data_IF_501402415446
#
_entry.id   IF_501402415446
#
_cell.length_a   1.000
_cell.length_b   1.000
_cell.length_c   1.000
_cell.angle_alpha   90.00
_cell.angle_beta   90.00
_cell.angle_gamma   90.00
#
_symmetry.space_group_name_H-M   'P 1'
#
loop_
_entity.id
_entity.type
_entity.pdbx_description
1 polymer ?
#
# COMPACT_ATOMS: atom_id res chain seq x y z
N UNK A 1 7.90 13.29 -6.73
CA UNK A 1 8.74 12.01 -7.26
C UNK A 1 8.52 12.11 -8.72
N UNK A 2 7.57 12.47 -9.62
CA UNK A 2 7.06 12.35 -10.79
C UNK A 2 8.26 12.98 -12.17
N UNK A 3 8.51 14.47 -11.46
CA UNK A 3 9.48 14.73 -12.17
C UNK A 3 11.19 14.34 -12.33
N UNK A 4 11.18 13.67 -10.82
CA UNK A 4 12.51 13.45 -10.76
C UNK A 4 12.80 12.16 -11.52
N UNK A 5 11.62 11.11 -11.24
CA UNK A 5 11.66 10.04 -12.18
C UNK A 5 11.73 10.15 -13.12
N UNK A 6 11.09 10.89 -14.02
CA UNK A 6 11.30 11.05 -15.60
C UNK A 6 12.47 11.81 -15.98
N UNK A 7 12.69 12.45 -15.43
CA UNK A 7 14.50 13.21 -15.10
C UNK A 7 15.43 11.88 -15.58
N UNK A 8 15.37 11.35 -14.39
CA UNK A 8 16.20 10.62 -14.14
C UNK A 8 16.20 9.43 -15.26
N UNK A 9 14.66 8.77 -15.58
CA UNK A 9 15.14 8.09 -16.42
C UNK A 9 15.00 7.94 -18.05
N UNK A 10 15.38 9.00 -18.64
CA UNK A 10 15.55 10.12 -19.47
C UNK A 10 17.29 10.41 -19.48
N UNK A 11 17.94 10.69 -18.30
CA UNK A 11 19.30 10.43 -18.20
C UNK A 11 20.27 9.60 -18.00
N UNK A 12 19.63 8.36 -16.97
CA UNK A 12 20.13 7.44 -16.95
C UNK A 12 19.77 6.40 -17.58
N UNK A 13 20.98 5.63 -18.68
CA UNK A 13 20.77 4.59 -19.21
C UNK A 13 20.49 3.27 -18.40
N UNK A 14 19.97 2.46 -18.19
CA UNK A 14 19.72 1.19 -17.76
C UNK A 14 20.68 0.03 -18.00
N UNK A 15 21.20 -0.76 -16.39
CA UNK A 15 22.29 -1.33 -16.69
C UNK A 15 21.48 -2.54 -17.14
N UNK A 16 22.10 -3.32 -18.18
CA UNK A 16 21.83 -5.10 -18.10
C UNK A 16 21.27 -5.57 -17.00
N UNK A 17 20.49 -6.25 -17.08
CA UNK A 17 20.21 -7.15 -15.72
C UNK A 17 19.43 -8.49 -16.34
N UNK A 18 20.18 -10.24 -15.53
CA UNK A 18 19.48 -10.73 -15.82
C UNK A 18 18.34 -11.35 -15.08
N UNK A 19 17.47 -9.82 -14.60
CA UNK A 19 16.31 -9.57 -13.77
C UNK A 19 15.20 -10.25 -14.36
N UNK A 20 13.90 -10.58 -14.44
CA UNK A 20 12.70 -10.86 -14.95
C UNK A 20 12.26 -9.70 -15.59
N UNK A 21 12.00 -9.57 -17.26
CA UNK A 21 11.51 -8.85 -18.13
C UNK A 21 10.05 -8.60 -18.45
N UNK A 22 9.77 -9.75 -18.31
CA UNK A 22 8.11 -10.10 -18.15
C UNK A 22 7.98 -10.55 -20.13
N UNK A 23 7.14 -10.62 -20.74
CA UNK A 23 6.72 -11.13 -22.21
C UNK A 23 6.71 -9.56 -22.72
N UNK A 24 8.16 -9.44 -23.63
CA UNK A 24 8.24 -8.52 -24.96
C UNK A 24 6.62 -7.97 -25.62
N UNK A 25 6.70 -7.07 -25.64
CA UNK A 25 5.35 -6.43 -26.48
C UNK A 25 6.27 -5.83 -28.18
N UNK A 26 5.56 -6.44 -29.47
CA UNK A 26 6.60 -6.09 -30.41
C UNK A 26 6.21 -4.36 -30.82
N UNK A 27 7.27 -3.63 -31.07
CA UNK A 27 6.88 -1.97 -30.88
C UNK A 27 5.58 -1.81 -32.20
N UNK A 28 5.38 -2.77 -33.30
CA UNK A 28 4.66 -2.60 -33.99
C UNK A 28 3.04 -2.47 -33.60
N UNK A 29 2.52 -3.33 -32.36
CA UNK A 29 1.76 -3.19 -31.68
C UNK A 29 1.03 -1.68 -30.85
N UNK A 30 2.56 -0.65 -30.68
CA UNK A 30 2.78 0.45 -29.44
C UNK A 30 2.25 1.62 -30.53
N UNK A 31 1.26 2.15 -30.59
CA UNK A 31 0.48 3.31 -30.78
C UNK A 31 1.86 4.41 -30.48
N UNK A 32 1.73 5.90 -30.93
CA UNK A 32 2.96 6.66 -30.47
C UNK A 32 2.34 7.00 -29.07
N UNK A 33 1.11 7.05 -28.83
CA UNK A 33 0.15 6.91 -26.71
C UNK A 33 1.34 6.64 -26.17
N UNK A 34 1.30 5.13 -26.60
CA UNK A 34 1.86 4.31 -26.03
C UNK A 34 3.32 3.99 -25.45
N UNK A 35 3.61 4.42 -26.15
CA UNK A 35 5.33 4.67 -26.77
C UNK A 35 6.07 6.25 -25.25
N UNK A 36 5.34 7.04 -25.69
CA UNK A 36 5.03 8.38 -24.58
C UNK A 36 5.14 8.14 -23.30
N UNK A 37 3.81 7.09 -23.13
CA UNK A 37 3.31 6.69 -21.68
C UNK A 37 4.43 5.76 -21.06
N UNK A 38 4.88 4.86 -21.73
CA UNK A 38 5.75 4.08 -21.56
C UNK A 38 7.30 4.89 -20.75
N UNK A 39 7.44 5.95 -21.93
CA UNK A 39 8.70 6.56 -21.67
C UNK A 39 8.70 7.74 -20.28
N UNK A 40 7.65 8.28 -20.25
CA UNK A 40 6.89 9.13 -18.95
C UNK A 40 7.05 7.78 -17.91
N UNK A 41 6.40 7.34 -17.66
CA UNK A 41 6.22 6.26 -16.25
C UNK A 41 7.05 4.89 -16.62
N UNK A 42 7.95 4.68 -17.61
CA UNK A 42 9.26 3.66 -17.71
C UNK A 42 9.96 3.12 -16.14
N UNK A 43 10.76 4.68 -15.76
CA UNK A 43 11.62 3.95 -14.36
C UNK A 43 10.22 4.00 -12.72
N UNK A 44 9.24 3.71 -13.26
CA UNK A 44 8.43 3.27 -12.27
C UNK A 44 7.66 2.17 -12.33
N UNK A 45 7.76 1.34 -13.53
CA UNK A 45 7.68 -0.40 -14.05
C UNK A 45 8.93 -0.76 -14.22
N UNK A 46 10.11 -0.68 -13.45
CA UNK A 46 11.22 -1.44 -13.27
C UNK A 46 11.06 -2.50 -11.96
N UNK A 47 11.93 -3.25 -12.00
CA UNK A 47 12.53 -4.43 -10.77
C UNK A 47 10.93 -4.98 -10.56
N UNK A 48 10.46 -5.22 -9.23
CA UNK A 48 9.32 -5.81 -8.53
C UNK A 48 8.44 -5.15 -8.98
N UNK A 49 8.03 -4.31 -10.26
CA UNK A 49 6.74 -3.79 -10.75
C UNK A 49 6.53 -4.42 -11.82
N UNK A 50 7.89 -5.42 -12.99
CA UNK A 50 7.66 -6.16 -13.91
C UNK A 50 6.47 -7.46 -13.76
N UNK A 51 7.20 -7.88 -12.43
CA UNK A 51 6.09 -9.31 -12.22
C UNK A 51 4.27 -8.71 -11.72
N UNK A 52 4.07 -7.65 -11.13
CA UNK A 52 3.17 -7.09 -10.85
C UNK A 52 2.30 -6.71 -12.19
N UNK A 53 2.83 -6.38 -12.82
CA UNK A 53 2.13 -6.18 -14.52
C UNK A 53 1.86 -7.63 -15.50
N UNK A 54 3.00 -8.11 -14.97
CA UNK A 54 2.96 -9.54 -15.61
C UNK A 54 2.11 -10.36 -14.97
N UNK A 55 1.75 -10.40 -13.56
CA UNK A 55 0.80 -11.17 -13.10
C UNK A 55 -0.35 -10.29 -13.24
N UNK A 56 -0.62 -9.25 -13.21
CA UNK A 56 -1.75 -8.75 -13.54
C UNK A 56 -2.32 -8.74 -15.43
N UNK A 57 -1.59 -9.22 -16.20
CA UNK A 57 -2.02 -9.69 -17.51
C UNK A 57 -1.88 -11.23 -18.20
N UNK A 58 -0.58 -11.60 -17.57
CA UNK A 58 -0.98 -13.01 -17.78
C UNK A 58 -0.88 -14.22 -16.77
N UNK A 59 -1.06 -13.98 -15.11
CA UNK A 59 -1.08 -14.50 -14.18
C UNK A 59 0.29 -15.32 -13.69
N UNK A 60 -0.34 -16.07 -12.97
CA UNK A 60 1.09 -16.64 -12.30
C UNK A 60 1.79 -18.01 -13.26
N UNK A 61 2.33 -17.59 -14.21
CA UNK A 61 3.36 -18.20 -15.02
C UNK A 61 4.69 -18.97 -14.87
N UNK A 62 5.09 -18.22 -14.07
CA UNK A 62 6.75 -18.42 -13.44
C UNK A 62 6.75 -18.52 -12.10
N UNK A 63 7.39 -19.43 -11.21
CA UNK A 63 7.94 -19.75 -10.31
C UNK A 63 8.68 -18.12 -9.52
N UNK A 64 8.73 -17.60 -9.99
CA UNK A 64 9.48 -16.35 -9.29
C UNK A 64 8.04 -15.10 -8.68
N UNK A 65 7.19 -15.02 -9.88
CA UNK A 65 5.82 -14.75 -9.49
C UNK A 65 5.01 -15.26 -8.35
N UNK A 66 5.26 -16.22 -7.57
CA UNK A 66 4.71 -16.82 -6.39
C UNK A 66 5.22 -15.77 -4.83
N UNK A 67 6.29 -15.01 -5.16
CA UNK A 67 6.51 -14.08 -4.32
C UNK A 67 5.61 -12.55 -3.94
N UNK A 68 5.13 -12.84 -5.08
CA UNK A 68 3.96 -11.37 -5.47
C UNK A 68 2.46 -11.69 -5.27
N UNK A 69 2.00 -11.22 -4.21
CA UNK A 69 0.57 -11.50 -3.92
C UNK A 69 -0.52 -10.97 -4.64
N UNK A 70 -1.86 -11.55 -4.73
CA UNK A 70 -2.44 -11.55 -6.14
C UNK A 70 -3.49 -10.65 -5.93
N UNK A 71 -3.56 -9.81 -4.75
CA UNK A 71 -4.78 -8.66 -4.37
C UNK A 71 -4.21 -7.45 -5.26
N UNK A 72 -3.10 -7.32 -5.35
CA UNK A 72 -2.51 -5.83 -6.28
C UNK A 72 -2.52 -6.54 -7.54
N UNK A 73 -1.99 -6.81 -8.26
CA UNK A 73 -2.15 -7.34 -9.35
C UNK A 73 -3.74 -7.22 -10.21
N UNK A 74 -4.42 -8.29 -9.24
CA UNK A 74 -5.94 -8.32 -9.44
C UNK A 74 -6.67 -6.85 -9.46
N UNK A 75 -6.27 -6.38 -8.55
CA UNK A 75 -6.69 -4.52 -8.72
C UNK A 75 -6.30 -3.61 -9.90
N UNK A 76 -5.23 -4.03 -10.21
CA UNK A 76 -4.86 -3.57 -11.52
C UNK A 76 -5.64 -3.44 -12.74
N UNK A 77 -5.54 -5.32 -12.70
CA UNK A 77 -6.47 -5.78 -14.49
C UNK A 77 -7.62 -5.51 -14.12
N UNK A 78 -8.89 -5.94 -12.69
CA UNK A 78 -10.06 -5.70 -12.56
C UNK A 78 -10.32 -3.99 -12.91
N UNK A 79 -9.66 -2.76 -12.25
CA UNK A 79 -9.86 -1.66 -12.86
C UNK A 79 -9.54 -1.17 -14.21
N UNK A 80 -8.33 -1.85 -14.66
CA UNK A 80 -8.02 -1.87 -16.09
C UNK A 80 -8.85 -2.41 -17.09
N UNK A 81 -9.79 -2.84 -17.16
CA UNK A 81 -10.96 -3.74 -17.73
C UNK A 81 -11.66 -2.77 -17.71
N UNK A 82 -12.40 -1.80 -16.55
CA UNK A 82 -13.89 -0.54 -16.29
C UNK A 82 -13.59 0.22 -17.36
N UNK A 83 -12.30 0.71 -17.51
CA UNK A 83 -11.99 2.06 -18.59
C UNK A 83 -11.32 1.87 -19.60
N UNK A 84 -10.31 0.61 -19.61
CA UNK A 84 -9.82 0.66 -21.05
C UNK A 84 -10.66 0.02 -22.53
N UNK A 85 -11.50 0.15 -22.72
CA UNK A 85 -12.79 0.35 -23.51
C UNK A 85 -13.03 1.81 -23.72
N UNK A 86 -13.06 1.97 -23.09
CA UNK A 86 -13.12 3.74 -23.46
C UNK A 86 -12.23 4.50 -24.00
N UNK A 87 -11.15 3.81 -23.59
CA UNK A 87 -9.43 4.53 -24.76
C UNK A 87 -9.22 3.77 -25.59
N UNK A 88 -9.23 3.22 -26.60
CA UNK A 88 -8.79 2.33 -27.93
C UNK A 88 -8.00 2.33 -28.38
N UNK A 89 -7.14 3.73 -28.04
CA UNK A 89 -6.10 4.26 -28.59
C UNK A 89 -4.88 3.57 -28.09
N UNK A 90 -5.01 3.47 -26.61
CA UNK A 90 -3.70 3.06 -25.67
C UNK A 90 -3.98 1.09 -25.78
N UNK A 91 -2.75 0.73 -25.74
CA UNK A 91 -2.44 -0.87 -25.62
C UNK A 91 -2.91 -1.56 -24.20
N UNK A 92 -3.61 -2.87 -24.11
CA UNK A 92 -3.87 -3.07 -22.86
C UNK A 92 -3.07 -2.75 -21.80
N UNK A 93 -1.58 -3.17 -21.90
CA UNK A 93 -0.36 -3.62 -21.10
C UNK A 93 -0.22 -1.63 -20.87
N UNK A 94 -0.11 -0.92 -21.39
CA UNK A 94 0.25 0.42 -21.06
C UNK A 94 -0.71 1.16 -20.68
N UNK A 95 -2.53 0.35 -20.61
CA UNK A 95 -3.30 0.64 -19.35
C UNK A 95 -3.27 -0.31 -18.82
N UNK A 96 -2.69 -1.01 -18.13
CA UNK A 96 -2.10 -1.35 -17.17
C UNK A 96 -1.31 -0.68 -16.26
N UNK A 97 -0.19 0.05 -16.69
CA UNK A 97 0.93 1.00 -16.02
C UNK A 97 0.12 1.98 -15.73
N UNK A 98 -0.59 2.29 -16.13
CA UNK A 98 -1.65 3.88 -16.06
C UNK A 98 -2.50 3.60 -14.89
N UNK A 99 -3.30 2.34 -14.84
CA UNK A 99 -3.96 1.88 -13.64
C UNK A 99 -3.52 1.85 -12.58
N UNK A 100 -1.92 0.87 -12.33
CA UNK A 100 -1.47 1.21 -11.13
C UNK A 100 -0.48 1.91 -10.89
N UNK A 101 -0.12 3.25 -11.49
CA UNK A 101 0.31 4.73 -11.22
C UNK A 101 -0.81 5.02 -10.23
N UNK A 102 -1.92 5.47 -10.91
CA UNK A 102 -2.84 5.82 -10.75
C UNK A 102 -3.50 5.32 -9.74
N UNK A 103 -3.65 4.00 -9.25
CA UNK A 103 -4.18 3.49 -7.67
C UNK A 103 -3.32 3.61 -6.73
N UNK A 104 -1.78 3.53 -7.02
CA UNK A 104 -0.62 4.10 -5.79
C UNK A 104 -0.62 5.36 -5.33
N UNK A 105 -0.88 6.60 -6.66
CA UNK A 105 -1.01 7.65 -6.05
C UNK A 105 -2.21 7.98 -5.51
N UNK A 106 -3.56 7.53 -5.41
CA UNK A 106 -4.41 7.79 -4.61
C UNK A 106 -4.46 7.23 -3.48
N UNK A 107 -3.79 5.95 -3.32
CA UNK A 107 -3.60 4.75 -2.27
C UNK A 107 -2.43 5.66 -1.14
N UNK A 108 -1.49 6.22 -2.02
CA UNK A 108 -0.52 7.14 -0.88
C UNK A 108 -1.18 8.24 -0.43
N UNK A 109 -1.90 9.22 -1.05
CA UNK A 109 -2.25 10.48 -0.96
C UNK A 109 -3.93 9.69 0.69
N UNK A 110 -4.28 8.86 0.33
CA UNK A 110 -5.47 8.30 1.58
C UNK A 110 -4.93 8.23 2.52
N UNK A 111 -3.35 7.24 2.22
CA UNK A 111 -2.53 6.87 3.53
C UNK A 111 -2.24 8.59 4.39
N UNK A 112 -1.82 9.18 3.66
CA UNK A 112 -1.08 10.47 4.24
C UNK A 112 -2.49 11.15 5.26
N UNK A 113 -4.04 11.17 4.58
CA UNK A 113 -5.40 11.13 5.50
C UNK A 113 -5.10 10.42 6.27
N UNK A 114 -5.07 9.45 6.19
CA UNK A 114 -5.38 8.79 7.34
C UNK A 114 -3.99 8.67 8.62
N UNK A 115 -3.06 8.75 8.12
CA UNK A 115 -2.19 8.94 9.09
C UNK A 115 -2.38 10.31 9.89
N UNK A 116 -2.79 11.36 9.09
CA UNK A 116 -3.19 12.44 9.72
C UNK A 116 -4.05 12.23 10.83
N UNK A 117 -5.26 11.73 10.19
CA UNK A 117 -6.25 11.28 11.21
C UNK A 117 -5.92 10.27 12.77
N UNK A 118 -5.18 9.30 12.14
CA UNK A 118 -4.65 8.55 13.29
C UNK A 118 -4.00 9.20 13.98
N UNK A 119 -2.82 10.14 13.90
CA UNK A 119 -2.19 10.49 14.71
C UNK A 119 -2.73 11.33 15.62
N UNK A 120 -3.51 12.40 15.25
CA UNK A 120 -4.73 13.34 15.54
C UNK A 120 -5.40 12.91 16.55
N UNK A 121 -5.89 11.75 16.25
CA UNK A 121 -7.03 10.68 17.66
C UNK A 121 -5.87 10.64 18.58
N UNK A 122 -4.40 10.12 18.14
CA UNK A 122 -3.78 9.36 19.19
C UNK A 122 -3.00 10.31 20.37
N UNK A 123 -2.07 10.97 19.36
CA UNK A 123 -1.66 12.67 20.09
C UNK A 123 -2.28 13.95 20.93
N UNK A 124 -3.52 13.93 19.98
CA UNK A 124 -3.98 15.05 19.92
C UNK A 124 -3.88 16.54 19.40
N UNK A 125 -2.46 16.23 18.79
CA UNK A 125 -1.16 17.21 18.96
C UNK A 125 -1.15 17.35 16.69
N UNK A 126 -2.08 18.63 16.35
CA UNK A 126 -1.83 18.63 15.24
C UNK A 126 -0.43 19.03 14.83
N UNK A 127 0.37 19.63 15.57
CA UNK A 127 1.64 19.63 15.41
C UNK A 127 2.03 18.49 15.05
N UNK A 128 2.28 17.63 15.66
CA UNK A 128 3.21 16.29 15.71
C UNK A 128 1.84 15.19 14.50
N UNK A 129 1.33 15.21 14.31
CA UNK A 129 -0.21 14.66 12.91
C UNK A 129 0.86 15.29 11.48
N UNK A 130 0.46 16.59 11.61
CA UNK A 130 1.26 17.46 10.22
C UNK A 130 3.24 16.68 10.38
N UNK A 131 3.71 16.85 11.19
CA UNK A 131 4.91 16.70 10.89
C UNK A 131 5.22 15.09 10.48
N UNK A 132 4.62 13.83 10.77
CA UNK A 132 4.68 12.73 10.37
C UNK A 132 3.89 13.06 9.67
N UNK A 133 2.81 13.77 8.57
CA UNK A 133 2.68 13.15 7.28
C UNK A 133 3.80 14.07 6.42
N UNK A 134 4.31 15.43 7.04
CA UNK A 134 5.44 15.37 5.77
C UNK A 134 6.50 14.76 6.04
N UNK A 135 6.76 14.34 6.89
CA UNK A 135 8.32 13.34 7.04
C UNK A 135 8.04 11.99 6.51
N UNK A 136 6.61 11.51 6.40
CA UNK A 136 6.09 10.05 5.49
C UNK A 136 6.24 10.94 4.47
N UNK A 137 5.52 11.96 3.71
CA UNK A 137 5.80 12.44 2.18
C UNK A 137 7.37 12.54 1.56
N UNK A 138 7.90 13.18 2.57
CA UNK A 138 9.54 13.69 1.69
C UNK A 138 10.43 12.25 2.19
N UNK A 139 10.09 11.15 2.87
CA UNK A 139 10.75 10.21 2.61
C UNK A 139 11.80 9.99 1.65
N UNK A 140 13.04 9.46 1.06
CA UNK A 140 13.64 8.67 -0.19
C UNK A 140 12.72 7.53 -0.40
N UNK A 141 12.02 6.79 0.45
CA UNK A 141 11.30 5.80 0.50
C UNK A 141 10.18 6.01 -0.03
N UNK A 142 9.48 6.77 -0.38
CA UNK A 142 8.51 7.45 -1.25
C UNK A 142 8.46 7.52 -2.72
N UNK A 143 9.45 6.78 -3.29
CA UNK A 143 9.43 6.38 -4.46
C UNK A 143 8.80 4.58 -4.38
N UNK A 144 8.69 3.97 -3.85
CA UNK A 144 8.09 3.05 -3.25
C UNK A 144 6.55 3.09 -3.31
N UNK A 145 6.41 4.15 -2.88
CA UNK A 145 4.27 4.25 -3.21
C UNK A 145 3.89 4.96 -4.14
N UNK A 146 4.67 4.97 -5.00
CA UNK A 146 4.62 6.18 -6.39
C UNK A 146 4.98 4.95 -7.35
N UNK A 147 5.76 3.98 -7.36
CA UNK A 147 6.31 2.72 -8.17
C UNK A 147 5.21 1.93 -8.40
N UNK A 148 4.93 1.39 -9.51
CA UNK A 148 3.94 0.06 -9.47
C UNK A 148 4.15 -1.13 -8.61
N UNK A 149 4.43 -1.05 -7.35
CA UNK A 149 4.39 -1.85 -6.28
C UNK A 149 3.36 -2.25 -5.64
N UNK A 150 2.92 -3.07 -4.49
CA UNK A 150 1.96 -3.60 -3.36
C UNK A 150 1.96 -2.55 -2.42
N UNK A 151 3.19 -1.72 -1.98
CA UNK A 151 3.03 -0.88 -1.05
C UNK A 151 2.04 0.06 -0.26
N UNK A 152 1.42 0.91 -1.72
CA UNK A 152 0.99 1.51 -1.16
C UNK A 152 -0.41 1.03 -0.63
N UNK A 153 -1.11 0.59 -1.33
CA UNK A 153 -2.16 -0.45 -1.28
C UNK A 153 -2.49 -0.82 0.33
N UNK A 154 -1.16 -1.84 0.16
CA UNK A 154 -0.84 -2.55 1.89
C UNK A 154 -1.05 -1.76 2.76
N UNK A 155 -0.28 -0.41 2.67
CA UNK A 155 -0.51 0.46 3.54
C UNK A 155 -1.66 1.20 4.13
N UNK A 156 -2.40 1.65 3.20
CA UNK A 156 -4.14 1.99 3.28
C UNK A 156 -4.68 0.89 3.75
N UNK A 157 -5.18 -0.66 3.35
CA UNK A 157 -5.58 -1.14 4.01
C UNK A 157 -5.00 -1.28 5.59
N UNK A 158 -3.89 -1.33 5.33
CA UNK A 158 -3.76 -1.08 7.20
C UNK A 158 -3.89 -0.14 8.25
N UNK A 159 -3.94 0.88 7.35
CA UNK A 159 -4.30 2.14 8.33
C UNK A 159 -6.05 2.28 7.89
N UNK A 160 -6.80 1.68 7.40
CA UNK A 160 -8.02 1.15 7.17
C UNK A 160 -8.78 0.57 8.62
N UNK A 161 -7.59 -0.78 8.69
CA UNK A 161 -7.84 -1.64 9.66
C UNK A 161 -7.62 -1.02 11.01
N UNK A 162 -6.42 -0.43 11.14
CA UNK A 162 -5.82 0.76 13.04
C UNK A 162 -7.43 1.64 12.87
N UNK A 163 -7.64 2.46 11.75
CA UNK A 163 -8.59 3.59 12.43
C UNK A 163 -10.31 2.87 12.54
N UNK A 164 -10.42 1.56 12.57
CA UNK A 164 -11.17 0.76 12.99
C UNK A 164 -11.06 0.51 14.73
N UNK A 165 -9.86 -0.31 14.82
CA UNK A 165 -9.49 -0.13 15.96
C UNK A 165 -9.63 0.74 16.81
N UNK A 166 -9.42 2.15 16.56
CA UNK A 166 -9.20 3.83 17.47
C UNK A 166 -10.74 4.04 17.32
N UNK A 167 -11.33 4.16 16.16
CA UNK A 167 -12.16 4.90 16.06
C UNK A 167 -13.50 4.97 16.33
N UNK A 168 -14.08 3.89 17.45
CA UNK A 168 -14.68 4.20 18.22
C UNK A 168 -15.13 2.71 18.74
N UNK A 169 -15.08 3.05 20.30
CA UNK A 169 -15.21 2.18 21.38
C UNK A 169 -16.44 1.35 21.78
N UNK A 170 -17.46 2.34 20.92
CA UNK A 170 -19.35 1.77 21.38
C UNK A 170 -19.17 0.13 20.58
N UNK A 171 -18.47 0.45 19.27
CA UNK A 171 -18.82 -0.95 18.39
C UNK A 171 -17.81 -2.30 19.28
N UNK A 172 -17.97 -2.78 20.32
CA UNK A 172 -16.91 -3.83 20.56
C UNK A 172 -16.83 -4.98 20.21
N UNK A 173 -17.54 -5.64 19.46
CA UNK A 173 -16.93 -6.64 18.46
C UNK A 173 -16.90 -6.81 17.17
N UNK A 174 -17.83 -5.82 16.87
CA UNK A 174 -17.70 -5.46 14.99
C UNK A 174 -16.14 -5.09 14.81
N UNK A 175 -16.03 -4.01 15.25
CA UNK A 175 -14.54 -3.32 15.46
C UNK A 175 -13.36 -4.26 14.59
N UNK A 176 -13.51 -5.41 15.28
CA UNK A 176 -12.35 -6.24 15.34
C UNK A 176 -12.54 -6.86 14.16
N UNK A 177 -13.27 -7.73 13.95
CA UNK A 177 -14.10 -8.22 12.74
C UNK A 177 -13.50 -7.11 11.65
N UNK A 178 -13.82 -6.00 11.42
CA UNK A 178 -13.60 -4.62 10.30
C UNK A 178 -12.19 -4.86 10.18
N UNK A 179 -11.36 -4.48 11.21
CA UNK A 179 -10.12 -4.61 11.72
C UNK A 179 -9.39 -5.81 10.89
N UNK A 180 -10.08 -6.99 11.02
CA UNK A 180 -9.32 -8.63 10.60
C UNK A 180 -9.43 -8.18 9.35
N UNK A 181 -10.56 -7.82 8.34
CA UNK A 181 -10.84 -7.98 7.24
C UNK A 181 -10.16 -6.88 6.54
N UNK A 182 -9.60 -5.83 6.79
CA UNK A 182 -8.93 -5.40 6.15
C UNK A 182 -7.50 -5.80 6.84
N UNK A 183 -7.07 -6.44 7.56
CA UNK A 183 -5.37 -6.63 7.88
C UNK A 183 -5.53 -7.93 6.84
N UNK A 184 -6.56 -8.51 6.34
CA UNK A 184 -6.74 -9.79 5.64
C UNK A 184 -6.77 -10.15 4.17
N UNK A 185 -7.02 -8.20 3.88
CA UNK A 185 -6.77 -7.79 2.15
C UNK A 185 -5.29 -7.35 2.52
N UNK A 186 -4.70 -6.74 3.53
CA UNK A 186 -3.83 -6.43 3.64
C UNK A 186 -2.38 -7.49 3.01
N UNK A 187 -2.45 -8.51 3.97
CA UNK A 187 -1.65 -9.82 3.99
C UNK A 187 -2.25 -10.41 2.46
N UNK A 188 -3.54 -9.77 1.57
CA UNK A 188 -3.56 -10.71 0.19
C UNK A 188 -2.42 -9.29 -0.72
N UNK A 189 -2.24 -8.28 -0.38
CA UNK A 189 -0.94 -7.19 -1.25
C UNK A 189 0.22 -7.64 -1.19
N UNK A 190 0.94 -8.27 -0.04
CA UNK A 190 2.12 -8.67 0.34
C UNK A 190 2.01 -9.86 1.87
N UNK A 191 2.60 -10.38 1.91
CA UNK A 191 3.30 -11.66 2.82
C UNK A 191 3.44 -10.70 4.47
N UNK A 192 4.16 -9.64 3.98
CA UNK A 192 4.30 -9.18 5.71
C UNK A 192 3.13 -8.82 6.09
N UNK A 193 1.71 -8.55 5.73
CA UNK A 193 0.69 -8.11 6.04
C UNK A 193 0.10 -9.13 7.40
N UNK A 194 0.80 -10.19 7.58
CA UNK A 194 0.64 -11.26 8.15
C UNK A 194 0.34 -10.57 9.67
N UNK A 195 1.73 -10.12 10.09
CA UNK A 195 1.41 -9.42 11.34
C UNK A 195 0.62 -8.36 11.63
N UNK A 196 -0.21 -8.02 10.93
CA UNK A 196 -1.29 -6.77 11.45
C UNK A 196 -2.12 -7.62 12.67
N UNK A 197 -2.39 -8.99 12.52
CA UNK A 197 -2.86 -9.65 13.93
C UNK A 197 -2.50 -9.30 15.23
N UNK A 198 -1.52 -8.81 14.95
CA UNK A 198 -0.55 -8.35 16.20
C UNK A 198 -1.09 -7.01 16.72
N UNK A 199 -1.68 -6.19 16.28
CA UNK A 199 -2.48 -4.66 16.66
C UNK A 199 -3.90 -5.13 17.48
N UNK A 200 -4.70 -6.24 16.28
CA UNK A 200 -5.69 -6.92 17.61
C UNK A 200 -5.42 -7.55 18.58
N UNK A 201 -4.23 -8.46 18.87
CA UNK A 201 -3.79 -9.08 19.78
C UNK A 201 -3.69 -8.16 20.78
N UNK A 202 -2.65 -6.56 21.03
CA UNK A 202 -2.48 -5.95 21.23
C UNK A 202 -3.37 -5.48 21.92
N UNK A 203 -4.51 -4.79 21.30
CA UNK A 203 -5.79 -4.24 21.79
C UNK A 203 -6.22 -5.28 22.69
N UNK A 204 -6.58 -6.09 22.59
CA UNK A 204 -7.24 -7.13 23.33
C UNK A 204 -6.73 -7.49 24.17
N UNK A 205 -4.98 -6.97 24.59
CA UNK A 205 -4.01 -7.60 26.31
C UNK A 205 -4.49 -6.25 26.60
N UNK A 206 -4.59 -5.05 25.85
CA UNK A 206 -4.95 -3.59 26.63
C UNK A 206 -6.28 -3.47 26.91
N UNK A 207 -6.99 -4.59 26.59
CA UNK A 207 -8.63 -4.11 27.08
C UNK A 207 -9.11 -5.35 28.29
N UNK A 208 -7.85 -6.56 27.89
CA UNK A 208 -8.25 -7.62 29.14
C UNK A 208 -6.89 -7.33 30.23
N UNK A 209 -6.23 -6.22 30.07
CA UNK A 209 -5.31 -5.96 31.28
C UNK A 209 -5.77 -4.50 32.68
N UNK A 210 -6.68 -4.09 31.49
CA UNK A 210 -7.30 -2.43 31.51
C UNK A 210 -8.40 -2.26 31.58
N UNK A 211 -8.88 -2.24 33.18
CA UNK A 211 -10.58 -1.50 32.55
C UNK A 211 -10.81 -0.62 32.66
N UNK A 212 -10.89 0.04 30.68
CA UNK A 212 -11.66 1.54 31.00
C UNK A 212 -12.74 2.23 31.70
N UNK A 213 -13.66 1.33 32.04
CA UNK A 213 -14.73 1.57 32.97
C UNK A 213 -14.05 1.98 34.37
N UNK A 214 -12.98 1.21 35.35
CA UNK A 214 -12.89 1.13 36.13
C UNK A 214 -11.34 2.13 36.41
N UNK A 215 -10.88 2.61 35.30
CA UNK A 215 -9.69 3.32 35.21
C UNK A 215 -8.41 2.41 36.49
N UNK A 216 -8.81 1.03 36.41
CA UNK A 216 -7.91 0.48 36.96
C UNK A 216 -7.54 -1.35 36.69
N UNK A 217 -6.05 -1.67 36.09
CA UNK A 217 -5.41 -2.88 35.74
C UNK A 217 -6.09 -3.55 36.87
N UNK A 218 -6.94 -4.55 35.86
CA UNK A 218 -7.65 -6.09 36.65
C UNK A 218 -6.76 -7.12 37.21
N UNK A 219 -5.19 -6.87 36.79
CA UNK A 219 -3.99 -7.38 37.85
C UNK A 219 -3.19 -6.83 38.69
N UNK A 220 -4.03 -5.90 39.78
CA UNK A 220 -3.41 -5.48 40.65
C UNK A 220 -2.73 -6.73 41.58
N UNK A 221 -1.85 -7.62 40.93
CA UNK A 221 -0.83 -8.77 42.22
C UNK A 221 0.21 -7.60 42.55
N UNK A 222 0.54 -7.76 43.66
CA UNK A 222 1.00 -6.89 45.09
C UNK A 222 2.82 -6.36 44.58
N UNK A 223 2.92 -6.11 42.94
CA UNK A 223 4.28 -5.50 43.12
C UNK A 223 4.66 -4.71 41.78
N UNK A 224 4.33 -3.35 42.50
CA UNK A 224 5.11 -2.12 41.75
C UNK A 224 4.76 -1.59 40.62
N UNK A 225 3.70 -0.70 40.77
CA UNK A 225 3.40 -0.26 39.66
C UNK A 225 4.83 0.75 38.39
N UNK A 226 4.95 0.40 37.65
CA UNK A 226 5.92 0.68 37.11
C UNK A 226 4.92 1.99 35.90
N UNK A 227 4.95 3.29 35.84
CA UNK A 227 4.16 4.08 35.73
C UNK A 227 4.62 4.19 34.13
N UNK A 228 4.16 3.56 32.81
CA UNK A 228 4.56 4.37 31.62
C UNK A 228 3.52 5.28 31.45
N UNK A 229 3.82 6.35 31.52
CA UNK A 229 2.81 7.84 31.65
C UNK A 229 2.81 7.97 30.00
N UNK A 230 2.08 7.80 29.23
CA UNK A 230 1.07 7.69 28.19
C UNK A 230 1.27 9.32 27.99
#
# INVERSE_FOLDING_TARGET
MFIIQFAVNVAVTDYPTDAFQGVPIPQAELSQVDRWIRTVFGGLTRWDAVHFLHIAQYGYTYENNLAFFPLFPTLIYSLTLIWSWAVPLIHFSTALILTAVTINFIAFVLCGQLLYALLLMLTKSTKLALLACVVFTLNPASVFFSAVYSESVYMLLTFCGMLALYADLSLSFIRYIIAALFFSFAFATRSNGVFNFGYIIFHLMVETLYSTTLHKFIGERDCGTVLLKV
#
